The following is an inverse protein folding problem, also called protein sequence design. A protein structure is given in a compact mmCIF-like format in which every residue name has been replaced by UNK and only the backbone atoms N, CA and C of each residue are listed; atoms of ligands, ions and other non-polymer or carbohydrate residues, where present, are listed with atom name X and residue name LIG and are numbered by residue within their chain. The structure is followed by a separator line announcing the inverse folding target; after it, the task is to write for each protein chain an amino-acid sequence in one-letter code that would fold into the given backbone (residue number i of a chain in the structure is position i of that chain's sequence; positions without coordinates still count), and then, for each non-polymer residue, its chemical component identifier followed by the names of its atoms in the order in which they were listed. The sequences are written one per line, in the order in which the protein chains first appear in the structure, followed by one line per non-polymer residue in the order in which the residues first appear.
data_IF_013610438199
#
_entry.id   IF_013610438199
#
_cell.length_a   1.000
_cell.length_b   1.000
_cell.length_c   1.000
_cell.angle_alpha   90.00
_cell.angle_beta   90.00
_cell.angle_gamma   90.00
#
_symmetry.space_group_name_H-M   'P 1'
#
loop_
_entity.id
_entity.type
_entity.pdbx_description
1 polymer ?
#
# COMPACT_ATOMS: atom_id res chain seq x y z
N UNK A 1 24.02 -8.71 -2.67
CA UNK A 1 23.81 -7.51 -3.50
C UNK A 1 22.44 -7.70 -3.49
N UNK A 2 21.50 -7.19 -2.14
CA UNK A 2 20.07 -6.27 -2.54
C UNK A 2 20.22 -5.13 -3.18
N UNK A 3 19.51 -5.85 -4.73
CA UNK A 3 18.46 -4.77 -5.38
C UNK A 3 17.58 -3.98 -4.61
N UNK A 4 17.74 -3.05 -3.77
CA UNK A 4 16.81 -2.09 -3.41
C UNK A 4 15.50 -1.87 -4.47
N UNK A 5 14.36 -2.83 -4.03
CA UNK A 5 12.96 -2.44 -5.05
C UNK A 5 12.92 -0.85 -4.73
N UNK A 6 13.36 -0.11 -6.42
CA UNK A 6 12.83 0.77 -6.38
C UNK A 6 11.31 0.48 -6.13
N UNK A 7 10.41 1.39 -5.17
CA UNK A 7 9.26 1.91 -5.37
C UNK A 7 9.16 2.61 -6.45
N UNK A 8 8.76 2.86 -6.94
CA UNK A 8 8.17 3.33 -8.43
C UNK A 8 7.06 4.27 -7.60
N UNK A 9 6.98 5.45 -7.30
CA UNK A 9 6.49 6.30 -6.60
C UNK A 9 5.51 6.76 -7.72
N UNK A 10 4.23 5.73 -7.64
CA UNK A 10 3.29 6.28 -8.56
C UNK A 10 2.71 7.72 -8.29
N UNK A 11 3.67 8.62 -9.45
CA UNK A 11 3.22 10.21 -9.46
C UNK A 11 1.66 9.97 -10.13
N UNK A 12 0.95 10.21 -9.21
CA UNK A 12 -0.39 10.49 -9.49
C UNK A 12 -0.62 11.94 -9.73
N UNK A 13 -1.55 12.81 -10.44
CA UNK A 13 -1.33 14.03 -10.95
C UNK A 13 -1.93 14.80 -9.95
N UNK A 14 -2.80 14.29 -8.83
CA UNK A 14 -3.40 15.39 -8.06
C UNK A 14 -2.50 15.01 -6.58
N UNK A 15 -1.15 14.51 -6.34
CA UNK A 15 -0.71 13.96 -5.37
C UNK A 15 0.51 15.41 -5.11
N UNK A 16 0.23 16.49 -4.19
CA UNK A 16 0.81 17.43 -3.96
C UNK A 16 1.59 17.13 -2.93
N UNK A 17 2.09 18.61 -2.25
CA UNK A 17 3.30 18.53 -1.23
C UNK A 17 2.41 18.74 0.44
N UNK A 18 1.35 18.99 0.36
CA UNK A 18 0.66 18.92 1.60
C UNK A 18 0.62 17.94 2.05
N UNK A 19 -0.01 16.80 1.03
CA UNK A 19 -0.02 15.42 1.18
C UNK A 19 1.13 14.81 1.41
N UNK A 20 2.27 15.39 1.18
CA UNK A 20 3.21 14.66 1.21
C UNK A 20 3.51 14.63 2.60
N UNK A 21 3.63 16.05 3.04
CA UNK A 21 3.38 16.47 4.50
C UNK A 21 3.12 15.93 5.61
N UNK A 22 1.61 15.54 5.59
CA UNK A 22 0.79 15.03 6.07
C UNK A 22 0.86 13.73 6.07
N UNK A 23 1.18 12.73 4.92
CA UNK A 23 1.76 11.60 4.95
C UNK A 23 3.24 11.30 6.05
N UNK A 24 4.08 12.23 6.28
CA UNK A 24 5.06 12.34 7.11
C UNK A 24 4.84 12.48 8.57
N UNK A 25 3.79 13.14 8.74
CA UNK A 25 3.47 13.64 10.21
C UNK A 25 2.58 11.73 10.87
N UNK A 26 1.53 11.66 10.06
CA UNK A 26 1.00 10.49 10.08
C UNK A 26 2.15 9.18 10.49
N UNK A 27 3.29 9.04 9.79
CA UNK A 27 4.12 8.47 9.92
C UNK A 27 4.69 8.65 11.27
N UNK A 28 5.19 10.04 11.88
CA UNK A 28 5.84 9.95 12.91
C UNK A 28 4.72 9.85 13.84
N UNK A 29 3.58 10.23 13.83
CA UNK A 29 2.36 8.98 14.91
C UNK A 29 2.55 7.97 15.15
N UNK A 30 2.23 7.33 13.85
CA UNK A 30 2.52 6.26 14.19
C UNK A 30 3.92 5.60 14.74
N UNK A 31 4.87 5.71 13.86
CA UNK A 31 6.29 5.33 15.07
C UNK A 31 6.01 5.96 16.63
N UNK A 32 5.18 6.75 17.06
CA UNK A 32 5.47 7.43 18.01
C UNK A 32 4.55 6.80 19.33
N UNK A 33 3.38 6.34 18.59
CA UNK A 33 2.44 5.38 19.20
C UNK A 33 3.27 3.47 19.52
N UNK A 34 3.70 3.00 18.17
CA UNK A 34 4.25 2.52 18.23
C UNK A 34 5.20 1.71 19.34
N UNK A 35 5.95 3.01 19.95
CA UNK A 35 7.04 2.87 20.69
C UNK A 35 6.60 3.51 22.18
N UNK A 36 5.32 4.02 22.47
CA UNK A 36 4.58 4.23 23.42
C UNK A 36 3.47 3.25 23.94
N UNK A 37 2.99 2.59 23.09
CA UNK A 37 1.57 2.05 23.37
C UNK A 37 0.93 2.77 24.23
N UNK A 38 0.73 4.15 23.74
CA UNK A 38 -0.25 5.12 25.00
C UNK A 38 -1.65 5.06 23.98
N UNK A 39 -3.01 5.27 24.80
CA UNK A 39 -3.88 5.52 24.08
C UNK A 39 -4.39 6.72 23.73
N UNK A 40 -3.58 7.86 24.18
CA UNK A 40 -2.86 9.61 23.33
C UNK A 40 -2.31 9.66 22.34
N UNK A 41 -1.91 8.45 22.25
CA UNK A 41 -0.42 8.58 20.97
C UNK A 41 -1.39 7.57 19.57
N UNK A 42 -2.20 6.33 19.92
CA UNK A 42 -3.11 6.32 19.28
C UNK A 42 -4.38 7.10 18.68
N UNK A 43 -4.65 7.85 19.70
CA UNK A 43 -5.82 8.59 19.01
C UNK A 43 -5.39 9.83 18.03
N UNK A 44 -4.14 10.42 18.83
CA UNK A 44 -3.22 11.43 18.03
C UNK A 44 -2.86 10.62 16.31
N UNK A 45 -2.41 9.55 16.23
CA UNK A 45 -2.29 8.42 14.92
C UNK A 45 -4.02 8.52 14.37
N UNK A 46 -4.99 8.02 14.88
CA UNK A 46 -6.48 8.07 14.39
C UNK A 46 -6.53 9.30 13.26
N UNK A 47 -6.33 10.56 14.62
CA UNK A 47 -6.51 12.02 13.78
C UNK A 47 -5.71 12.04 12.35
N UNK A 48 -4.79 12.05 12.33
CA UNK A 48 -3.77 12.09 11.76
C UNK A 48 -3.87 11.42 10.40
N UNK A 49 -4.70 10.29 10.37
CA UNK A 49 -4.72 9.19 9.78
C UNK A 49 -5.47 9.51 9.07
N UNK A 50 -6.94 10.44 9.48
CA UNK A 50 -7.95 10.68 9.00
C UNK A 50 -7.57 11.72 8.35
N UNK A 51 -6.87 12.57 8.92
CA UNK A 51 -6.92 13.75 8.27
C UNK A 51 -6.09 13.70 6.56
N UNK A 52 -5.21 13.21 6.80
CA UNK A 52 -4.67 12.75 5.17
C UNK A 52 -5.59 11.95 4.32
N UNK A 53 -6.24 11.33 5.12
CA UNK A 53 -7.20 10.26 3.62
C UNK A 53 -8.25 11.57 3.35
N UNK A 54 -8.57 11.96 4.07
CA UNK A 54 -9.56 13.42 3.59
C UNK A 54 -8.26 14.36 3.15
N UNK A 55 -7.62 14.99 3.02
CA UNK A 55 -6.64 15.86 2.01
C UNK A 55 -6.78 14.72 1.22
N UNK A 56 -6.06 13.73 0.87
CA UNK A 56 -6.35 12.74 -0.36
C UNK A 56 -7.22 12.57 -1.18
N UNK A 57 -8.48 12.19 -0.41
CA UNK A 57 -9.31 12.54 -1.34
C UNK A 57 -10.07 13.34 -1.50
N UNK A 58 -10.15 14.90 -1.23
CA UNK A 58 -10.04 16.06 -1.24
C UNK A 58 -9.43 16.88 -2.35
N UNK A 59 -8.21 16.24 -2.49
CA UNK A 59 -7.19 16.76 -4.14
C UNK A 59 -7.64 15.57 -4.99
N UNK A 60 -7.88 14.38 -4.98
CA UNK A 60 -8.16 13.12 -6.20
C UNK A 60 -9.68 13.85 -6.66
N UNK A 61 -10.51 14.38 -6.04
CA UNK A 61 -11.74 14.71 -6.46
C UNK A 61 -11.77 16.13 -7.01
N UNK A 62 -11.25 17.05 -6.50
CA UNK A 62 -11.01 18.70 -7.22
C UNK A 62 -10.24 18.18 -8.28
N UNK A 63 -9.47 17.55 -8.52
CA UNK A 63 -8.61 16.93 -9.94
C UNK A 63 -9.15 16.57 -10.88
N UNK A 64 -10.45 15.31 -10.63
CA UNK A 64 -10.70 14.73 -11.28
C UNK A 64 -12.20 15.87 -12.10
N UNK A 65 -12.35 16.35 -10.92
CA UNK A 65 -13.75 17.46 -11.46
C UNK A 65 -12.99 18.75 -12.81
N UNK A 66 -12.20 18.91 -12.04
CA UNK A 66 -11.26 20.52 -13.25
C UNK A 66 -11.23 19.33 -14.45
N UNK A 67 -10.76 17.76 -14.13
CA UNK A 67 -9.87 17.39 -15.55
C UNK A 67 -11.81 17.25 -16.08
N UNK A 68 -12.69 16.84 -15.51
CA UNK A 68 -14.07 16.68 -16.24
C UNK A 68 -14.41 18.14 -17.18
N UNK A 69 -14.71 18.74 -16.21
CA UNK A 69 -15.18 20.54 -16.54
C UNK A 69 -14.16 20.81 -17.59
N UNK A 70 -12.72 20.43 -18.12
CA UNK A 70 -11.84 20.81 -18.87
C UNK A 70 -11.99 20.03 -20.03
N UNK A 71 -12.30 19.00 -20.15
CA UNK A 71 -12.61 18.26 -21.29
C UNK A 71 -14.34 17.64 -21.48
N UNK A 72 -15.18 18.50 -21.17
CA UNK A 72 -16.77 17.87 -20.94
C UNK A 72 -17.12 18.09 -22.74
N UNK A 73 -16.55 17.90 -23.52
CA UNK A 73 -16.77 18.02 -24.80
C UNK A 73 -15.68 17.03 -25.83
N UNK A 74 -14.74 16.22 -25.10
CA UNK A 74 -14.25 15.16 -25.54
C UNK A 74 -14.44 14.22 -24.60
N UNK A 75 -15.49 13.17 -25.42
CA UNK A 75 -16.04 12.06 -24.73
C UNK A 75 -14.65 10.96 -24.86
N UNK A 76 -13.45 10.52 -25.52
CA UNK A 76 -12.72 9.69 -25.54
C UNK A 76 -11.92 10.19 -24.50
N UNK A 77 -11.34 11.31 -23.82
CA UNK A 77 -10.62 11.57 -23.07
C UNK A 77 -11.34 11.29 -21.70
N UNK A 78 -12.69 11.49 -22.04
CA UNK A 78 -13.70 11.25 -20.29
C UNK A 78 -13.20 9.55 -20.34
N UNK A 79 -14.03 8.74 -21.63
CA UNK A 79 -13.66 7.39 -21.19
C UNK A 79 -12.24 6.99 -20.89
N UNK A 80 -10.99 7.34 -21.39
CA UNK A 80 -9.90 6.74 -21.37
C UNK A 80 -9.96 7.56 -19.79
N UNK A 81 -10.19 8.54 -19.04
CA UNK A 81 -9.83 8.37 -17.49
C UNK A 81 -11.10 7.91 -16.78
N UNK A 82 -12.23 7.54 -17.34
CA UNK A 82 -12.85 6.17 -16.69
C UNK A 82 -12.66 5.20 -16.35
N UNK A 83 -12.01 4.71 -17.48
CA UNK A 83 -11.19 3.47 -17.65
C UNK A 83 -10.03 3.36 -16.23
N UNK A 84 -9.13 4.27 -16.18
CA UNK A 84 -8.06 4.65 -15.28
C UNK A 84 -8.68 4.16 -14.07
N UNK A 85 -9.86 4.96 -13.74
CA UNK A 85 -10.47 5.25 -12.42
C UNK A 85 -10.98 3.81 -11.80
N UNK A 86 -11.41 2.96 -12.80
CA UNK A 86 -11.99 1.80 -12.29
C UNK A 86 -11.64 0.69 -12.64
N UNK A 87 -10.25 1.12 -12.81
CA UNK A 87 -9.34 0.05 -13.24
C UNK A 87 -9.97 -0.84 -14.00
N UNK A 88 -10.68 -0.51 -14.64
CA UNK A 88 -11.07 -1.19 -16.18
C UNK A 88 -10.24 -1.34 -17.22
N UNK A 89 -8.83 -1.33 -17.12
CA UNK A 89 -7.95 -1.46 -18.03
C UNK A 89 -6.31 -2.21 -17.79
N UNK A 90 -6.19 -2.03 -16.53
CA UNK A 90 -5.14 -2.92 -15.88
C UNK A 90 -5.14 -4.62 -15.43
N UNK A 91 -5.04 -4.71 -16.97
CA UNK A 91 -5.00 -6.62 -16.70
C UNK A 91 -3.73 -7.00 -16.33
N UNK A 92 -2.75 -6.42 -15.63
CA UNK A 92 -1.14 -6.35 -15.09
C UNK A 92 -1.55 -7.62 -14.32
N UNK A 93 -2.31 -7.89 -13.58
CA UNK A 93 -2.28 -8.59 -12.73
C UNK A 93 -2.99 -10.01 -12.96
N UNK A 94 -2.57 -10.61 -13.74
CA UNK A 94 -2.66 -11.81 -14.38
C UNK A 94 -1.71 -12.36 -13.70
N UNK A 95 -1.56 -13.89 -13.54
CA UNK A 95 -0.53 -14.78 -13.05
C UNK A 95 0.27 -14.95 -14.50
N UNK A 96 1.59 -15.02 -14.32
CA UNK A 96 1.83 -15.72 -15.77
C UNK A 96 1.05 -16.71 -16.82
N UNK A 97 1.10 -16.64 -17.37
CA UNK A 97 0.07 -17.73 -18.03
C UNK A 97 0.93 -18.86 -17.74
N UNK A 98 2.33 -19.32 -17.46
CA UNK A 98 2.92 -20.14 -17.38
C UNK A 98 3.10 -20.60 -16.19
N UNK A 99 2.30 -20.16 -14.89
CA UNK A 99 1.83 -20.57 -14.00
C UNK A 99 1.34 -21.54 -13.71
N UNK A 100 0.83 -22.79 -13.38
CA UNK A 100 0.43 -23.83 -12.79
C UNK A 100 0.24 -23.37 -11.48
N UNK A 101 -1.67 -22.36 -11.25
CA UNK A 101 -2.21 -22.15 -9.87
C UNK A 101 -2.04 -23.33 -8.63
N UNK A 102 -2.80 -24.42 -9.06
CA UNK A 102 -2.31 -25.76 -8.10
C UNK A 102 -0.84 -26.01 -7.59
N UNK A 103 -0.06 -26.36 -8.52
CA UNK A 103 1.37 -25.92 -8.43
C UNK A 103 1.91 -24.99 -7.43
N UNK A 104 1.66 -23.92 -7.93
CA UNK A 104 1.91 -22.45 -7.27
C UNK A 104 1.57 -22.79 -5.64
N UNK A 105 0.09 -22.89 -5.52
CA UNK A 105 -0.48 -22.93 -4.63
C UNK A 105 -0.20 -23.82 -3.46
N UNK A 106 0.67 -24.92 -3.95
CA UNK A 106 1.29 -26.74 -2.88
C UNK A 106 2.39 -25.89 -2.73
N UNK A 107 3.13 -25.21 -3.47
CA UNK A 107 4.44 -24.28 -3.05
C UNK A 107 4.47 -23.84 -2.08
N UNK A 108 3.55 -22.70 -2.55
CA UNK A 108 3.26 -21.98 -1.36
C UNK A 108 3.27 -22.26 -0.16
N UNK A 109 1.95 -22.56 -0.06
CA UNK A 109 1.57 -23.99 1.39
C UNK A 109 3.06 -24.77 2.34
N UNK A 110 3.24 -25.29 1.52
CA UNK A 110 5.04 -25.87 1.55
C UNK A 110 5.74 -24.84 2.33
N UNK A 111 6.01 -24.62 1.72
CA UNK A 111 6.81 -22.82 2.04
C UNK A 111 6.43 -22.16 3.42
N UNK A 112 5.09 -21.91 3.52
CA UNK A 112 4.81 -21.61 4.65
C UNK A 112 4.97 -22.52 6.19
N UNK A 113 4.44 -23.74 5.82
CA UNK A 113 5.26 -24.68 6.66
C UNK A 113 6.29 -25.16 7.31
N UNK A 114 7.02 -25.21 6.53
CA UNK A 114 8.68 -25.11 6.16
C UNK A 114 9.01 -23.78 7.16
N UNK A 115 8.96 -22.66 7.21
CA UNK A 115 8.97 -21.70 7.63
C UNK A 115 8.39 -21.45 8.80
N UNK A 116 7.64 -22.00 9.21
CA UNK A 116 6.81 -21.86 10.55
C UNK A 116 7.71 -23.13 11.72
N UNK A 117 8.25 -24.48 10.73
CA UNK A 117 8.91 -25.38 11.57
C UNK A 117 10.26 -24.94 11.60
N UNK A 118 10.81 -24.10 11.11
CA UNK A 118 11.71 -23.60 11.42
C UNK A 118 12.08 -22.49 11.98
N UNK A 119 11.06 -21.82 12.02
CA UNK A 119 11.51 -20.79 13.23
C UNK A 119 11.43 -21.50 14.83
N UNK A 120 10.36 -22.11 14.98
CA UNK A 120 10.02 -23.41 15.83
C UNK A 120 11.41 -23.61 16.71
N UNK A 121 12.14 -24.68 15.45
CA UNK A 121 13.29 -25.49 15.79
C UNK A 121 14.32 -24.28 15.94
N UNK A 122 14.60 -22.86 15.39
CA UNK A 122 15.51 -22.26 16.15
C UNK A 122 15.04 -21.31 17.55
N UNK A 123 14.10 -21.18 17.73
CA UNK A 123 13.67 -20.78 18.81
C UNK A 123 13.78 -22.26 20.44
N UNK A 124 13.91 -23.11 19.70
CA UNK A 124 14.05 -24.33 20.51
C UNK A 124 15.47 -24.11 21.22
N UNK A 125 16.42 -24.17 20.18
CA UNK A 125 17.76 -24.22 19.73
C UNK A 125 17.98 -23.18 20.99
N UNK A 126 17.66 -22.18 20.56
CA UNK A 126 17.72 -20.79 21.55
C UNK A 126 17.50 -21.07 22.90
N UNK A 127 16.68 -21.39 23.56
CA UNK A 127 16.27 -21.54 24.83
C UNK A 127 17.50 -22.78 25.38
N UNK A 128 17.56 -23.26 24.88
CA UNK A 128 18.71 -25.11 25.18
C UNK A 128 19.62 -24.45 25.31
N UNK A 129 20.70 -23.31 24.22
CA UNK A 129 21.77 -22.23 24.41
C UNK A 129 21.97 -21.99 25.53
N UNK A 130 20.67 -21.27 25.87
CA UNK A 130 20.32 -20.34 27.51
C UNK A 130 20.56 -21.17 28.70
N UNK A 131 20.67 -22.23 28.84
CA UNK A 131 19.57 -23.33 30.47
C UNK A 131 21.88 -23.98 30.17
#
# INVERSE_FOLDING_TARGET
MYEGRQIQTIIVPWFNDDIKIEMREKRKAERKWRRTDHTKDMKNYKITKNNTSKLMNEACRQFYKNFIEANNSNQHKLFAAAKKLLNHGDKRVSFPPSVDKLQFANQMGTYFVEKINNIDTNLENMGHDLS
#
